data_IF_503923886673
#
_entry.id   IF_503923886673
#
_cell.length_a   1.000
_cell.length_b   1.000
_cell.length_c   1.000
_cell.angle_alpha   90.00
_cell.angle_beta   90.00
_cell.angle_gamma   90.00
#
_symmetry.space_group_name_H-M   'P 1'
#
loop_
_entity.id
_entity.type
_entity.pdbx_description
1 polymer ?
#
# COMPACT_ATOMS: atom_id res chain seq x y z
N UNK A 1 -32.46 0.33 5.41
CA UNK A 1 -31.09 0.80 5.52
C UNK A 1 -30.45 0.71 4.43
N UNK A 2 -29.87 1.57 4.36
CA UNK A 2 -28.92 1.48 3.15
C UNK A 2 -27.58 1.05 3.08
N UNK A 3 -27.41 -0.10 2.34
CA UNK A 3 -26.09 -0.83 2.50
C UNK A 3 -24.68 -0.37 2.62
N UNK A 4 -23.99 -0.11 3.57
CA UNK A 4 -22.39 0.71 2.88
C UNK A 4 -22.05 -0.20 1.92
N UNK A 5 -21.27 0.89 1.10
CA UNK A 5 -20.29 1.16 -0.04
C UNK A 5 -19.25 -0.15 0.28
N UNK A 6 -19.30 -1.12 -1.24
CA UNK A 6 -17.93 -1.82 -1.35
C UNK A 6 -16.74 -1.34 -0.86
N UNK A 7 -15.85 -1.63 -0.48
CA UNK A 7 -14.16 -1.34 -0.73
C UNK A 7 -13.16 -2.21 -1.49
N UNK A 8 -12.30 -1.25 -2.15
CA UNK A 8 -11.54 -1.47 -2.76
C UNK A 8 -10.18 -0.93 -1.89
N UNK A 9 -8.90 -1.97 -2.05
CA UNK A 9 -7.22 -1.48 -0.81
C UNK A 9 -6.27 -1.52 -2.12
N UNK A 10 -5.73 -0.62 -1.44
CA UNK A 10 -4.39 -0.40 -2.27
C UNK A 10 -3.06 -0.49 -1.62
N UNK A 11 -2.09 -1.11 -1.47
CA UNK A 11 -0.72 -0.47 -0.92
C UNK A 11 -0.31 0.66 -1.39
N UNK A 12 1.20 1.10 -1.23
CA UNK A 12 1.15 2.35 -1.52
C UNK A 12 2.60 2.22 -2.30
N UNK A 13 3.24 1.51 -2.03
CA UNK A 13 4.72 1.31 -2.61
C UNK A 13 5.09 0.61 -3.70
N UNK A 14 4.52 0.90 -5.06
CA UNK A 14 4.89 0.30 -6.00
C UNK A 14 3.66 0.04 -6.73
N UNK A 15 2.53 0.47 -6.30
CA UNK A 15 1.35 0.58 -6.40
C UNK A 15 0.84 2.55 -6.57
N UNK A 16 0.56 2.93 -5.69
CA UNK A 16 0.46 4.88 -5.58
C UNK A 16 1.31 5.71 -6.03
N UNK A 17 2.83 4.89 -5.08
CA UNK A 17 3.97 5.49 -5.73
C UNK A 17 5.02 4.62 -6.30
N UNK A 18 5.68 5.71 -6.85
CA UNK A 18 6.78 5.25 -7.51
C UNK A 18 7.78 5.37 -6.81
N UNK A 19 8.16 4.00 -6.21
CA UNK A 19 9.51 4.31 -5.04
C UNK A 19 10.88 3.94 -5.62
N UNK A 20 11.31 3.90 -6.82
CA UNK A 20 12.63 2.99 -8.18
C UNK A 20 13.63 4.16 -7.31
N UNK A 21 13.70 5.08 -7.27
CA UNK A 21 14.58 6.68 -7.14
C UNK A 21 14.95 5.99 -5.32
N UNK A 22 14.13 6.42 -4.32
CA UNK A 22 14.22 5.30 -3.26
C UNK A 22 14.63 4.35 -2.91
N UNK A 23 14.40 3.14 -3.05
CA UNK A 23 15.06 1.77 -3.64
C UNK A 23 16.27 1.89 -3.59
N UNK A 24 16.71 2.52 -5.05
CA UNK A 24 18.25 2.41 -5.62
C UNK A 24 19.17 3.34 -4.64
N UNK A 25 18.53 4.62 -3.86
CA UNK A 25 19.17 5.51 -2.99
C UNK A 25 19.23 4.58 -1.70
N UNK A 26 18.44 3.78 -0.88
CA UNK A 26 18.65 3.39 0.17
C UNK A 26 19.37 2.37 0.33
N UNK A 27 19.48 1.60 -1.02
CA UNK A 27 20.57 0.33 -0.97
C UNK A 27 21.90 0.89 -1.10
N UNK A 28 22.17 2.07 -1.75
CA UNK A 28 23.66 2.65 -2.08
C UNK A 28 23.88 3.31 -0.43
N UNK A 29 23.10 3.59 0.27
CA UNK A 29 23.40 4.03 1.48
C UNK A 29 23.69 3.37 2.39
N UNK A 30 22.73 2.24 2.58
CA UNK A 30 22.80 0.95 3.40
C UNK A 30 24.40 0.92 3.17
N UNK A 31 24.84 0.70 1.57
CA UNK A 31 25.64 -0.33 1.31
C UNK A 31 27.12 0.40 1.94
N UNK A 32 27.27 1.49 1.73
CA UNK A 32 28.54 2.40 1.97
C UNK A 32 28.28 2.52 3.55
N UNK A 33 27.46 2.72 4.17
CA UNK A 33 27.59 3.48 5.82
C UNK A 33 27.24 2.29 6.68
N UNK A 34 27.00 0.98 6.20
CA UNK A 34 26.70 -0.29 7.09
C UNK A 34 25.19 0.07 7.77
N UNK A 35 24.19 0.71 7.34
CA UNK A 35 22.65 0.81 7.76
C UNK A 35 21.92 -0.27 7.47
N UNK A 36 21.12 -0.62 8.42
CA UNK A 36 20.11 -1.55 8.09
C UNK A 36 19.34 -0.83 6.78
N UNK A 37 19.09 -1.38 6.01
CA UNK A 37 18.16 -0.98 4.38
C UNK A 37 16.90 -0.83 5.16
N UNK A 38 16.08 -1.35 5.41
CA UNK A 38 14.67 -0.85 5.95
C UNK A 38 14.84 0.41 6.73
N UNK A 39 15.48 0.78 7.66
CA UNK A 39 15.83 2.26 8.45
C UNK A 39 16.07 3.11 7.63
N UNK A 40 16.79 3.28 6.34
CA UNK A 40 16.97 3.78 5.45
C UNK A 40 16.18 4.48 4.69
N UNK A 41 15.18 3.02 3.86
CA UNK A 41 14.31 2.68 3.36
C UNK A 41 13.11 3.59 3.17
N UNK A 42 12.57 3.68 4.41
CA UNK A 42 11.75 4.39 5.77
C UNK A 42 11.92 5.68 6.29
N UNK A 43 13.14 6.15 5.90
CA UNK A 43 13.58 7.73 6.55
C UNK A 43 13.16 8.88 5.37
N UNK A 44 12.27 9.60 6.58
CA UNK A 44 11.88 10.71 6.06
C UNK A 44 12.41 11.37 4.71
N UNK A 45 13.83 11.54 4.54
CA UNK A 45 14.50 12.30 3.79
C UNK A 45 14.09 11.68 2.46
N UNK A 46 14.41 9.91 2.18
CA UNK A 46 13.93 9.56 1.08
C UNK A 46 12.79 9.04 0.68
N UNK A 47 11.51 9.21 1.50
CA UNK A 47 10.16 9.41 1.26
C UNK A 47 9.78 10.62 -0.16
N UNK A 48 10.76 11.58 0.71
CA UNK A 48 10.50 13.06 -0.37
C UNK A 48 11.09 12.87 -2.20
N UNK A 49 11.76 11.56 -2.29
CA UNK A 49 11.93 11.28 -3.90
C UNK A 49 10.95 10.28 -4.38
N UNK A 50 10.02 10.26 -3.69
CA UNK A 50 8.99 9.51 -4.28
C UNK A 50 8.07 10.24 -5.83
N UNK A 51 7.42 9.99 -6.26
CA UNK A 51 6.62 10.29 -7.17
C UNK A 51 5.28 9.61 -7.48
N UNK A 52 4.30 10.37 -7.76
CA UNK A 52 2.82 9.40 -8.29
C UNK A 52 3.33 8.89 -9.52
N UNK A 53 2.76 7.37 -8.80
CA UNK A 53 2.55 5.92 -10.37
C UNK A 53 1.35 6.05 -10.63
N UNK A 54 1.34 6.62 -11.89
CA UNK A 54 -0.20 6.83 -12.52
C UNK A 54 -0.62 5.56 -12.36
N UNK A 55 -0.49 4.67 -12.78
CA UNK A 55 -1.49 2.94 -12.87
C UNK A 55 -2.44 3.04 -11.89
N UNK A 56 -1.68 3.49 -10.31
CA UNK A 56 -2.32 3.56 -9.05
C UNK A 56 -3.08 4.45 -9.10
N UNK A 57 -2.61 5.83 -9.25
CA UNK A 57 -2.93 7.18 -9.10
C UNK A 57 -4.83 6.65 -9.25
N UNK A 58 -4.60 6.59 -10.95
CA UNK A 58 -5.97 6.09 -11.74
C UNK A 58 -7.17 5.43 -11.14
N UNK A 59 -6.57 4.20 -10.57
CA UNK A 59 -7.33 3.20 -9.85
C UNK A 59 -7.79 3.22 -8.78
N UNK A 60 -7.31 4.86 -7.95
CA UNK A 60 -8.09 5.03 -6.72
C UNK A 60 -8.93 6.07 -7.32
N UNK A 61 -8.78 7.07 -7.95
CA UNK A 61 -9.17 8.10 -8.40
C UNK A 61 -10.61 7.46 -9.01
N UNK A 62 -10.52 6.66 -9.97
CA UNK A 62 -11.68 5.82 -10.29
C UNK A 62 -12.53 5.21 -9.30
N UNK A 63 -12.13 4.91 -8.37
CA UNK A 63 -12.43 3.68 -7.24
C UNK A 63 -13.65 4.96 -6.04
N UNK A 64 -12.83 6.18 -6.31
CA UNK A 64 -13.84 6.66 -5.56
C UNK A 64 -14.89 7.81 -6.51
N UNK A 65 -14.72 7.72 -7.75
CA UNK A 65 -16.02 8.11 -8.58
C UNK A 65 -16.68 7.37 -8.80
N UNK A 66 -16.68 6.19 -8.36
CA UNK A 66 -17.65 4.84 -9.08
C UNK A 66 -17.86 4.83 -7.41
N UNK A 67 -18.31 5.56 -6.45
CA UNK A 67 -18.70 5.42 -5.14
C UNK A 67 -18.26 3.96 -4.48
N UNK A 68 -16.71 3.67 -4.68
CA UNK A 68 -16.43 2.99 -3.78
C UNK A 68 -15.56 3.45 -2.43
N UNK A 69 -15.51 2.71 -1.27
CA UNK A 69 -14.78 3.09 -0.19
C UNK A 69 -13.30 2.89 -0.37
N UNK A 70 -12.63 3.61 -0.39
CA UNK A 70 -10.68 3.38 -0.54
C UNK A 70 -10.33 3.04 1.00
N UNK A 71 -9.33 2.24 0.71
CA UNK A 71 -8.23 1.78 1.80
C UNK A 71 -7.19 1.38 1.69
N UNK A 72 -5.90 2.05 2.39
CA UNK A 72 -4.77 1.63 2.22
C UNK A 72 -4.39 0.99 3.17
N UNK A 73 -3.52 -0.64 2.80
CA UNK A 73 -3.12 -1.10 3.56
C UNK A 73 -1.42 -1.34 3.04
N UNK A 74 -0.34 -1.24 4.30
CA UNK A 74 1.28 -0.47 3.92
C UNK A 74 1.72 -1.33 4.75
N UNK A 75 2.83 -1.90 4.39
CA UNK A 75 3.88 -2.15 5.35
C UNK A 75 4.75 -1.11 5.74
N UNK A 76 4.91 -0.03 5.64
CA UNK A 76 5.67 1.25 6.24
C UNK A 76 5.30 1.61 7.85
N UNK A 77 6.07 1.52 8.27
CA UNK A 77 5.79 1.81 9.89
C UNK A 77 4.43 2.23 10.49
N UNK A 78 3.74 2.70 11.35
CA UNK A 78 3.21 3.89 11.56
C UNK A 78 3.74 5.04 11.90
N UNK A 79 4.68 5.29 11.89
CA UNK A 79 5.41 6.40 12.41
C UNK A 79 5.29 7.47 11.24
N UNK A 80 5.00 7.22 10.00
CA UNK A 80 4.69 7.47 8.62
C UNK A 80 3.39 7.96 8.58
N UNK A 81 2.79 7.39 9.73
CA UNK A 81 0.99 7.79 9.18
C UNK A 81 0.73 9.26 8.20
N UNK A 82 1.22 9.87 8.94
CA UNK A 82 0.56 11.91 8.62
C UNK A 82 1.65 11.77 7.31
N UNK A 83 2.30 11.45 6.83
CA UNK A 83 3.28 11.31 5.97
C UNK A 83 2.53 10.58 4.72
N UNK A 84 2.16 9.89 4.79
CA UNK A 84 1.85 8.70 3.88
C UNK A 84 0.47 9.09 3.38
N UNK A 85 -0.47 9.50 4.21
CA UNK A 85 -1.80 10.01 4.51
C UNK A 85 -1.65 10.92 3.29
N UNK A 86 -0.57 12.21 3.75
CA UNK A 86 -0.97 13.42 2.70
C UNK A 86 -0.10 12.76 1.49
N UNK A 87 0.81 12.32 1.21
CA UNK A 87 1.09 11.70 0.22
C UNK A 87 0.02 11.08 -1.00
N UNK A 88 -1.11 10.14 -0.18
CA UNK A 88 -1.67 9.62 -1.21
C UNK A 88 -3.00 10.74 -1.29
N UNK A 89 -3.59 11.48 -0.32
CA UNK A 89 -3.93 12.51 -0.70
C UNK A 89 -3.45 13.63 -2.04
N UNK A 90 -2.39 13.82 -1.72
CA UNK A 90 -1.57 14.78 -2.90
C UNK A 90 -1.49 14.46 -4.02
N UNK A 91 -1.15 12.92 -4.25
CA UNK A 91 -0.92 12.11 -5.58
C UNK A 91 -2.22 11.70 -6.18
N UNK A 92 -3.04 11.60 -5.58
CA UNK A 92 -4.81 10.92 -5.78
C UNK A 92 -5.34 12.21 -5.93
N UNK A 93 -5.42 13.02 -4.72
CA UNK A 93 -6.98 13.99 -4.74
C UNK A 93 -8.20 13.26 -4.04
N UNK A 94 -7.44 12.14 -3.45
CA UNK A 94 -8.68 11.33 -2.29
C UNK A 94 -8.32 11.33 -1.07
N UNK A 95 -8.90 11.57 -0.31
CA UNK A 95 -8.63 11.08 1.43
C UNK A 95 -9.44 9.37 1.63
N UNK A 96 -8.44 8.55 1.59
CA UNK A 96 -8.61 6.79 1.68
C UNK A 96 -9.38 7.15 3.22
N UNK A 97 -10.91 6.27 3.33
CA UNK A 97 -11.37 6.07 4.26
C UNK A 97 -11.20 5.21 5.59
N UNK A 98 -9.98 4.66 5.62
CA UNK A 98 -9.31 4.32 6.31
C UNK A 98 -7.64 4.09 5.86
N UNK A 99 -6.58 3.63 6.84
CA UNK A 99 -5.24 3.79 6.62
C UNK A 99 -4.55 2.56 7.65
N UNK A 100 -4.06 1.73 6.89
CA UNK A 100 -3.45 0.48 8.01
C UNK A 100 -1.88 0.40 7.92
N UNK A 101 -1.21 0.52 9.06
CA UNK A 101 0.56 0.42 8.36
C UNK A 101 1.05 -0.77 9.68
N UNK A 102 1.99 -0.91 9.16
CA UNK A 102 2.58 -1.53 9.82
C UNK A 102 2.80 -0.80 11.51
N UNK A 103 3.24 -1.68 12.56
CA UNK A 103 3.84 -1.36 13.83
C UNK A 103 4.96 -1.06 13.95
N UNK A 104 5.65 0.15 14.71
CA UNK A 104 6.71 0.28 14.79
C UNK A 104 7.83 -0.75 15.25
N UNK A 105 8.73 -1.19 14.86
CA UNK A 105 9.58 -2.45 15.31
C UNK A 105 8.90 -3.77 14.54
N UNK A 106 7.66 -4.08 13.92
CA UNK A 106 7.38 -5.33 13.45
C UNK A 106 8.34 -5.34 12.54
N UNK A 107 8.82 -6.58 12.29
CA UNK A 107 10.09 -7.01 11.39
C UNK A 107 9.50 -8.39 10.86
N UNK A 108 8.34 -8.32 11.24
CA UNK A 108 8.12 -9.86 10.00
C UNK A 108 7.60 -9.84 8.37
N UNK A 109 7.64 -10.50 7.73
CA UNK A 109 7.54 -10.01 6.84
C UNK A 109 6.55 -10.06 6.20
N UNK A 110 6.55 -8.73 5.11
CA UNK A 110 5.35 -8.46 4.45
C UNK A 110 3.98 -8.80 4.40
N UNK A 111 4.47 -10.17 4.00
CA UNK A 111 3.13 -11.09 3.66
C UNK A 111 2.22 -11.25 4.65
N UNK A 112 2.93 -11.82 5.76
CA UNK A 112 2.37 -11.81 7.24
C UNK A 112 1.67 -10.51 8.08
N UNK A 113 2.17 -9.73 7.83
CA UNK A 113 1.92 -7.97 8.35
C UNK A 113 1.03 -8.00 7.40
N UNK A 114 0.75 -7.72 5.72
CA UNK A 114 -0.22 -6.84 4.97
C UNK A 114 -1.74 -7.63 5.18
N UNK A 115 -1.44 -9.70 5.25
CA UNK A 115 -2.59 -10.49 5.90
C UNK A 115 -3.33 -9.79 7.25
N UNK A 116 -2.79 -9.56 7.96
CA UNK A 116 -3.13 -9.61 9.37
C UNK A 116 -4.01 -7.85 9.00
N UNK A 117 -3.37 -6.74 8.77
CA UNK A 117 -3.66 -5.62 8.33
C UNK A 117 -5.11 -5.33 7.40
N UNK A 118 -5.20 -6.38 6.54
CA UNK A 118 -6.26 -6.83 5.05
C UNK A 118 -7.70 -7.26 6.78
N UNK A 119 -6.83 -8.25 7.09
CA UNK A 119 -8.20 -8.69 8.07
C UNK A 119 -8.44 -7.60 9.08
N UNK A 120 -7.88 -6.80 9.92
CA UNK A 120 -8.33 -6.02 10.68
C UNK A 120 -9.50 -4.92 9.97
N UNK A 121 -8.63 -4.66 8.48
CA UNK A 121 -9.97 -3.50 8.00
C UNK A 121 -11.19 -4.65 7.83
N UNK A 122 -10.73 -5.51 7.37
CA UNK A 122 -12.32 -6.54 7.44
C UNK A 122 -13.26 -6.26 8.61
N UNK A 123 -12.61 -6.55 9.47
CA UNK A 123 -12.87 -6.59 11.14
C UNK A 123 -13.71 -5.33 11.31
N UNK A 124 -13.06 -4.12 10.91
CA UNK A 124 -13.75 -3.14 11.14
C UNK A 124 -14.82 -2.75 10.01
N UNK A 125 -15.47 -3.42 9.24
CA UNK A 125 -16.18 -3.34 8.66
C UNK A 125 -16.46 -2.68 7.05
N UNK A 126 -15.43 -3.15 6.83
CA UNK A 126 -14.90 -2.46 5.61
C UNK A 126 -15.42 -4.01 4.49
N UNK A 127 -15.93 -4.30 3.54
CA UNK A 127 -16.18 -5.24 2.92
C UNK A 127 -15.64 -5.11 1.43
N UNK A 128 -14.16 -5.64 1.41
CA UNK A 128 -13.17 -5.62 0.33
C UNK A 128 -13.04 -6.47 -0.60
N UNK A 129 -13.55 -5.94 -1.39
CA UNK A 129 -13.91 -6.93 -2.67
C UNK A 129 -12.48 -6.77 -3.98
N UNK A 130 -11.49 -5.79 -3.96
CA UNK A 130 -10.45 -5.44 -4.36
C UNK A 130 -9.09 -5.16 -3.94
N UNK A 131 -7.96 -6.35 -4.24
CA UNK A 131 -6.93 -5.70 -3.22
C UNK A 131 -5.50 -5.05 -4.48
N UNK A 132 -4.66 -4.29 -4.31
CA UNK A 132 -3.85 -3.95 -5.30
C UNK A 132 -2.66 -3.86 -4.56
N UNK A 133 -1.16 -5.04 -5.30
CA UNK A 133 -0.15 -4.94 -4.24
C UNK A 133 0.74 -5.52 -5.85
N UNK A 134 2.01 -4.81 -5.38
CA UNK A 134 3.30 -5.10 -6.18
C UNK A 134 4.20 -6.35 -6.04
N UNK A 135 3.58 -6.94 -4.94
CA UNK A 135 4.45 -8.31 -3.79
C UNK A 135 3.44 -9.67 -4.49
N UNK A 136 3.71 -10.46 -5.23
CA UNK A 136 3.51 -11.50 -5.47
C UNK A 136 3.26 -12.71 -4.12
N UNK A 137 4.21 -12.02 -3.50
CA UNK A 137 4.18 -13.13 -1.90
C UNK A 137 3.10 -13.09 -1.25
N UNK A 138 2.68 -11.42 -0.74
CA UNK A 138 1.61 -10.80 -0.15
C UNK A 138 0.61 -11.36 -1.17
N UNK A 139 0.47 -10.90 -2.34
CA UNK A 139 -1.20 -11.89 -2.86
C UNK A 139 -1.58 -12.93 -2.79
N UNK A 140 -0.13 -13.92 -2.74
CA UNK A 140 -0.23 -15.24 -2.78
C UNK A 140 -1.32 -15.63 -1.16
N UNK A 141 -0.61 -14.83 -0.32
CA UNK A 141 -0.55 -15.19 0.76
C UNK A 141 -2.11 -14.85 1.24
N UNK A 142 -2.36 -13.74 0.82
CA UNK A 142 -3.98 -13.36 0.55
C UNK A 142 -5.09 -14.21 -0.10
N UNK A 143 -4.54 -14.58 -1.47
CA UNK A 143 -5.51 -15.41 -2.10
C UNK A 143 -5.99 -16.54 -1.02
N UNK A 144 -4.81 -17.22 -0.32
CA UNK A 144 -5.38 -18.29 0.27
C UNK A 144 -6.20 -17.96 1.96
N UNK A 145 -6.31 -16.75 2.20
CA UNK A 145 -6.82 -16.44 3.79
C UNK A 145 -8.05 -15.62 3.02
N UNK A 146 -8.05 -15.12 2.38
CA UNK A 146 -9.57 -14.63 1.51
C UNK A 146 -9.75 -14.66 0.42
N UNK A 147 -9.87 -15.74 -0.39
CA UNK A 147 -10.22 -16.05 -1.56
C UNK A 147 -11.21 -15.42 -2.71
N UNK A 148 -12.28 -14.73 -1.89
CA UNK A 148 -13.11 -14.27 -2.33
C UNK A 148 -12.62 -12.76 -2.87
N UNK A 149 -11.53 -12.02 -2.44
CA UNK A 149 -10.45 -10.88 -2.61
C UNK A 149 -10.20 -11.03 -4.26
N UNK A 150 -10.65 -10.09 -5.31
CA UNK A 150 -10.12 -10.19 -6.19
C UNK A 150 -8.84 -9.40 -6.23
N UNK A 151 -7.73 -10.04 -6.88
CA UNK A 151 -6.42 -9.50 -6.82
C UNK A 151 -5.37 -8.98 -7.72
N UNK A 152 -4.90 -8.24 -8.03
CA UNK A 152 -4.35 -7.50 -9.04
C UNK A 152 -2.85 -6.83 -8.58
N UNK A 153 -1.79 -7.87 -9.24
CA UNK A 153 -0.55 -7.19 -9.32
C UNK A 153 0.27 -6.34 -10.27
N UNK A 154 0.82 -5.39 -9.63
CA UNK A 154 1.53 -4.04 -10.34
C UNK A 154 2.60 -4.35 -10.00
N UNK A 155 3.39 -4.01 -11.72
CA UNK A 155 4.08 -4.61 -12.72
C UNK A 155 4.79 -3.45 -13.13
N UNK A 156 5.96 -2.54 -13.47
CA UNK A 156 6.38 -1.33 -14.00
C UNK A 156 5.65 -0.37 -13.65
N UNK A 157 5.01 0.17 -14.75
CA UNK A 157 4.06 0.97 -15.53
C UNK A 157 2.81 0.39 -15.65
N UNK A 158 2.58 -0.66 -15.17
CA UNK A 158 0.98 -1.32 -15.38
C UNK A 158 0.58 -2.08 -14.37
N UNK A 159 -0.44 -3.07 -14.49
CA UNK A 159 -1.08 -3.97 -13.40
C UNK A 159 -1.80 -5.27 -13.98
N UNK A 160 -1.80 -6.43 -13.61
CA UNK A 160 -2.92 -7.15 -14.47
C UNK A 160 -3.51 -8.11 -13.27
N UNK A 161 -4.79 -8.87 -13.71
CA UNK A 161 -5.08 -9.86 -12.39
C UNK A 161 -4.07 -10.69 -12.04
N UNK A 162 -4.09 -10.67 -10.59
CA UNK A 162 -3.26 -11.82 -10.35
C UNK A 162 -4.23 -13.32 -9.92
#
# INVERSE_FOLDING_TARGET
MLKEPLTKAFDIDGVIADVNQRLATARELAEYYGHEFWEVFFSDQLLSLDKPRPAGVELVKRARDEGFRVVIITGRPSRLRDFTLRQVINYTGVKPDSIYLRRNGDRRPAKVVKAELLGRALKDGFEIIEYHDDSEDVLREIRVKYPWIRLFLHIGDTFQKY
#
